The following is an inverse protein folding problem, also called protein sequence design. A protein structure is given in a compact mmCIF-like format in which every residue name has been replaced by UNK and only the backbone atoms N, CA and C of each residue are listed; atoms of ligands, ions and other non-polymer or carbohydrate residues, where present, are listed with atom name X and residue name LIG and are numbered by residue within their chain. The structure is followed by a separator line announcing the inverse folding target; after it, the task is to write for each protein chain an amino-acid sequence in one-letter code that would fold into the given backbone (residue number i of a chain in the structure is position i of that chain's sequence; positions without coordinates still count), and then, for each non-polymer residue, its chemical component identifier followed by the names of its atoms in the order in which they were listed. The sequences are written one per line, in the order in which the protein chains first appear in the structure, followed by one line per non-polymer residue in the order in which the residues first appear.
data_IF_665260502977
#
_entry.id   IF_665260502977
#
_cell.length_a   1.000
_cell.length_b   1.000
_cell.length_c   1.000
_cell.angle_alpha   90.00
_cell.angle_beta   90.00
_cell.angle_gamma   90.00
#
_symmetry.space_group_name_H-M   'P 1'
#
loop_
_entity.id
_entity.type
_entity.pdbx_description
1 polymer ?
#
# COMPACT_ATOMS: atom_id res chain seq x y z
N UNK A 1 35.86 13.46 -38.81
CA UNK A 1 34.39 13.73 -37.41
C UNK A 1 34.67 12.78 -36.90
N UNK A 2 34.73 11.89 -35.50
CA UNK A 2 34.60 11.00 -34.75
C UNK A 2 33.29 11.14 -34.18
N UNK A 3 32.27 10.19 -34.11
CA UNK A 3 30.87 10.24 -33.86
C UNK A 3 30.97 9.63 -31.85
N UNK A 4 30.69 10.71 -31.30
CA UNK A 4 30.82 10.90 -30.27
C UNK A 4 29.63 9.57 -29.52
N UNK A 5 29.88 9.00 -29.13
CA UNK A 5 29.23 7.79 -28.05
C UNK A 5 28.51 8.51 -27.30
N UNK A 6 27.52 8.23 -27.39
CA UNK A 6 26.46 8.64 -26.26
C UNK A 6 26.37 7.65 -25.25
N UNK A 7 26.38 7.54 -24.05
CA UNK A 7 26.14 6.85 -22.73
C UNK A 7 24.63 6.63 -23.08
N UNK A 8 24.30 5.32 -23.13
CA UNK A 8 22.98 4.98 -23.11
C UNK A 8 22.21 5.64 -21.77
N UNK A 9 21.78 6.20 -21.48
CA UNK A 9 21.28 6.40 -19.93
C UNK A 9 20.64 4.94 -19.51
N UNK A 10 20.65 4.68 -18.26
CA UNK A 10 20.35 3.26 -17.58
C UNK A 10 18.30 3.54 -18.05
N UNK A 11 17.88 2.33 -18.22
CA UNK A 11 16.49 2.29 -18.53
C UNK A 11 15.44 2.63 -16.99
N UNK A 12 15.13 3.74 -16.73
CA UNK A 12 14.28 3.25 -15.61
C UNK A 12 13.70 2.00 -15.15
N UNK A 13 14.22 1.59 -14.20
CA UNK A 13 14.01 0.21 -13.45
C UNK A 13 12.22 0.20 -13.89
N UNK A 14 11.44 -0.85 -13.78
CA UNK A 14 10.50 -1.01 -13.64
C UNK A 14 9.41 -0.02 -12.26
N UNK A 15 8.64 0.26 -12.00
CA UNK A 15 8.09 1.03 -11.03
C UNK A 15 7.37 -0.40 -10.27
N UNK A 16 8.10 -0.34 -9.12
CA UNK A 16 7.34 -1.50 -8.11
C UNK A 16 5.62 -1.18 -7.84
N UNK A 17 4.53 -1.82 -8.98
CA UNK A 17 3.26 -1.36 -8.21
C UNK A 17 3.45 -2.50 -7.20
N UNK A 18 2.73 -2.21 -6.23
CA UNK A 18 2.42 -3.48 -4.86
C UNK A 18 0.92 -3.58 -5.68
N UNK A 19 0.89 -4.32 -5.32
CA UNK A 19 0.21 -5.30 -5.78
C UNK A 19 -1.40 -4.46 -5.23
N UNK A 20 -2.51 -4.48 -5.80
CA UNK A 20 -3.71 -3.41 -5.70
C UNK A 20 -4.44 -4.02 -4.16
N UNK A 21 -4.04 -3.72 -2.96
CA UNK A 21 -4.46 -3.95 -1.92
C UNK A 21 -5.86 -3.76 -1.05
N UNK A 22 -6.65 -4.63 -1.72
CA UNK A 22 -8.24 -4.36 -1.59
C UNK A 22 -8.46 -3.75 -0.19
N UNK A 23 -7.78 -3.84 0.80
CA UNK A 23 -8.24 -3.37 2.37
C UNK A 23 -7.83 -2.03 2.15
N UNK A 24 -6.26 -1.63 1.32
CA UNK A 24 -5.97 0.43 1.06
C UNK A 24 -7.64 0.95 0.56
N UNK A 25 -7.96 0.00 -0.68
CA UNK A 25 -9.31 1.02 -0.88
C UNK A 25 -10.24 1.42 0.02
N UNK A 26 -10.56 0.02 1.10
CA UNK A 26 -11.31 -0.45 2.09
C UNK A 26 -11.17 1.37 3.22
N UNK A 27 -9.85 1.50 3.46
CA UNK A 27 -9.28 2.55 4.23
C UNK A 27 -9.39 3.74 3.63
N UNK A 28 -9.57 3.66 2.14
CA UNK A 28 -10.14 5.33 1.63
C UNK A 28 -11.34 5.69 2.37
N UNK A 29 -11.81 4.62 2.10
CA UNK A 29 -13.83 4.88 2.02
C UNK A 29 -14.12 5.25 3.09
N UNK A 30 -13.27 4.52 4.20
CA UNK A 30 -13.50 4.72 5.80
C UNK A 30 -12.57 6.27 6.31
N UNK A 31 -11.68 6.44 5.59
CA UNK A 31 -11.38 7.87 6.10
C UNK A 31 -12.13 9.03 5.23
N UNK A 32 -12.59 8.60 4.14
CA UNK A 32 -13.50 10.02 3.48
C UNK A 32 -14.81 9.94 4.46
N UNK A 33 -15.62 9.02 5.02
CA UNK A 33 -16.47 8.61 6.16
C UNK A 33 -16.38 9.59 7.53
N UNK A 34 -15.12 9.77 7.86
CA UNK A 34 -14.43 10.97 8.83
C UNK A 34 -15.08 9.80 10.01
N UNK A 35 -15.67 10.59 11.32
CA UNK A 35 -16.29 10.29 12.50
C UNK A 35 -17.68 9.49 12.44
N UNK A 36 -17.61 9.00 11.56
CA UNK A 36 -18.98 8.78 10.80
C UNK A 36 -18.24 6.72 10.66
N UNK A 37 -17.28 6.67 10.56
CA UNK A 37 -16.56 5.16 10.27
C UNK A 37 -16.12 5.11 11.53
N UNK A 38 -15.84 5.75 13.16
CA UNK A 38 -15.58 5.44 14.18
C UNK A 38 -16.46 4.56 14.99
N UNK A 39 -18.31 4.38 14.16
CA UNK A 39 -19.03 3.72 14.29
C UNK A 39 -19.31 2.37 13.51
N UNK A 40 -18.90 2.33 13.09
CA UNK A 40 -18.73 1.52 11.45
C UNK A 40 -18.07 0.51 12.03
N UNK A 41 -18.70 -1.23 12.12
CA UNK A 41 -17.74 -2.18 12.30
C UNK A 41 -16.75 -2.68 11.40
N UNK A 42 -17.41 -2.44 10.01
CA UNK A 42 -16.62 -2.77 8.66
C UNK A 42 -14.84 -1.59 8.67
N UNK A 43 -15.54 -0.53 9.22
CA UNK A 43 -13.99 0.13 8.94
C UNK A 43 -13.27 0.22 10.25
N UNK A 44 -13.48 0.23 11.67
CA UNK A 44 -12.63 -0.98 12.60
C UNK A 44 -11.98 -1.98 12.25
N UNK A 45 -12.87 -3.33 11.77
CA UNK A 45 -11.95 -4.07 11.20
C UNK A 45 -11.30 -3.84 9.86
N UNK A 46 -10.91 -2.90 9.05
CA UNK A 46 -10.29 -2.25 8.34
C UNK A 46 -8.70 -1.95 8.90
N UNK A 47 -9.09 -1.10 9.73
CA UNK A 47 -8.40 -0.51 10.47
C UNK A 47 -7.45 -1.08 11.18
N UNK A 48 -7.21 -2.28 12.10
CA UNK A 48 -7.75 -3.20 13.13
C UNK A 48 -6.40 -4.23 11.75
N UNK A 49 -6.96 -4.38 10.67
CA UNK A 49 -6.07 -5.46 10.00
C UNK A 49 -4.55 -4.92 9.33
N UNK A 50 -5.17 -3.36 9.15
CA UNK A 50 -4.15 -2.91 8.61
C UNK A 50 -2.61 -2.30 9.22
N UNK A 51 -3.25 -2.22 10.77
CA UNK A 51 -2.11 -2.04 11.63
C UNK A 51 -1.83 -3.36 11.79
N UNK A 52 -2.15 -4.31 12.29
CA UNK A 52 -1.69 -5.88 12.40
C UNK A 52 -1.31 -6.23 11.28
N UNK A 53 -1.40 -6.17 10.34
CA UNK A 53 -0.19 -6.14 8.56
C UNK A 53 1.02 -4.96 9.25
N UNK A 54 0.89 -3.83 9.33
CA UNK A 54 1.53 -2.67 9.84
C UNK A 54 2.81 -3.37 10.49
N UNK A 55 2.43 -3.44 11.55
CA UNK A 55 2.56 -3.70 12.40
C UNK A 55 3.72 -5.73 12.66
N UNK A 56 3.71 -6.42 11.55
CA UNK A 56 3.75 -8.10 11.36
C UNK A 56 3.56 -8.67 12.45
N UNK A 57 1.82 -8.66 12.92
CA UNK A 57 0.99 -9.28 13.95
C UNK A 57 -0.01 -10.38 12.73
N UNK A 58 -0.10 -9.99 11.88
CA UNK A 58 -0.75 -11.16 10.63
C UNK A 58 0.30 -12.35 11.07
N UNK A 59 1.62 -12.18 10.39
CA UNK A 59 2.30 -13.19 10.89
C UNK A 59 2.67 -14.06 12.11
N UNK A 60 2.41 -13.13 13.42
CA UNK A 60 3.18 -13.77 14.45
C UNK A 60 1.71 -14.16 15.47
N UNK A 61 0.49 -14.22 14.90
CA UNK A 61 -0.49 -15.10 15.42
C UNK A 61 -0.16 -16.32 14.85
N UNK A 62 0.56 -17.04 13.91
CA UNK A 62 0.86 -18.03 13.35
C UNK A 62 1.67 -18.71 13.65
N UNK A 63 2.80 -17.98 15.17
CA UNK A 63 3.67 -18.69 15.53
C UNK A 63 3.29 -19.48 17.09
#
# INVERSE_FOLDING_TARGET
MARKDQPSAPRPAPAFQPPADPLRETLRRCQQLGEAAASDAGCLAAWAESRDRFLGRDRSEAR
#
